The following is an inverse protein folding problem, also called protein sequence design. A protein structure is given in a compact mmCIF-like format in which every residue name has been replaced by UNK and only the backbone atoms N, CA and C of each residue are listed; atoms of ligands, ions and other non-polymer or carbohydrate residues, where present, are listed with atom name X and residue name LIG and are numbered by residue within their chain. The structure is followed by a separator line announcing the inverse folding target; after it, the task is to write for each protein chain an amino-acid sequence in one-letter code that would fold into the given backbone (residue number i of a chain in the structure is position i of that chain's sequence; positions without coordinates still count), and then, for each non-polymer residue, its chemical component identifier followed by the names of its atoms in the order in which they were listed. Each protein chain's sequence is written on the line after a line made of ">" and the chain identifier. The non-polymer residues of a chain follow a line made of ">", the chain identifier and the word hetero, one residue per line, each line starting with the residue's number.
data_IF_148711009637
#
_entry.id   IF_148711009637
#
_cell.length_a   1.000
_cell.length_b   1.000
_cell.length_c   1.000
_cell.angle_alpha   90.00
_cell.angle_beta   90.00
_cell.angle_gamma   90.00
#
_symmetry.space_group_name_H-M   'P 1'
#
loop_
_entity.id
_entity.type
_entity.pdbx_description
1 polymer ?
#
# COMPACT_ATOMS: atom_id res chain seq x y z
N UNK A 1 -18.09 -67.65 -41.87
CA UNK A 1 -18.36 -66.81 -41.29
C UNK A 1 -18.55 -67.11 -40.21
N UNK A 2 -18.37 -65.43 -39.17
CA UNK A 2 -18.84 -65.07 -38.38
C UNK A 2 -18.24 -63.92 -37.64
N UNK A 3 -19.00 -62.43 -38.54
CA UNK A 3 -17.94 -61.05 -37.57
C UNK A 3 -18.61 -61.11 -35.69
N UNK A 4 -17.56 -60.83 -35.27
CA UNK A 4 -18.19 -60.42 -34.14
C UNK A 4 -18.16 -58.38 -34.39
N UNK A 5 -19.21 -58.62 -34.38
CA UNK A 5 -19.58 -56.95 -33.93
C UNK A 5 -19.37 -56.23 -32.73
N UNK A 6 -18.48 -56.11 -32.22
CA UNK A 6 -18.66 -55.40 -30.63
C UNK A 6 -19.42 -54.69 -30.74
N UNK A 7 -20.45 -55.08 -29.74
CA UNK A 7 -21.71 -54.10 -29.24
C UNK A 7 -21.08 -52.87 -28.19
N UNK A 8 -20.91 -51.46 -28.96
CA UNK A 8 -20.41 -50.01 -28.56
C UNK A 8 -21.45 -49.90 -27.58
N UNK A 9 -21.80 -49.98 -26.36
CA UNK A 9 -21.89 -49.51 -25.32
C UNK A 9 -22.08 -48.51 -25.22
N UNK A 10 -23.32 -47.76 -25.97
CA UNK A 10 -22.74 -46.32 -25.70
C UNK A 10 -23.24 -45.94 -24.22
N UNK A 11 -22.20 -45.73 -23.45
CA UNK A 11 -22.48 -45.14 -22.16
C UNK A 11 -22.50 -43.59 -22.40
N UNK A 12 -23.66 -43.03 -22.25
CA UNK A 12 -23.86 -41.57 -22.68
C UNK A 12 -23.08 -41.25 -20.46
N UNK A 13 -22.13 -40.86 -21.31
CA UNK A 13 -21.07 -39.89 -20.52
C UNK A 13 -21.75 -38.49 -20.20
N UNK A 14 -22.75 -38.87 -18.82
CA UNK A 14 -23.69 -37.13 -18.53
C UNK A 14 -22.63 -36.74 -18.10
N UNK A 15 -21.92 -35.97 -19.07
CA UNK A 15 -20.97 -34.91 -18.74
C UNK A 15 -22.02 -33.70 -17.81
N UNK A 16 -20.91 -34.19 -16.80
CA UNK A 16 -21.90 -32.83 -15.82
C UNK A 16 -21.43 -31.60 -15.93
N UNK A 17 -22.17 -31.03 -17.34
CA UNK A 17 -22.31 -29.39 -17.82
C UNK A 17 -23.08 -28.49 -16.50
N UNK A 18 -22.19 -28.63 -15.28
CA UNK A 18 -23.67 -27.73 -14.08
C UNK A 18 -22.75 -26.79 -14.91
N UNK A 19 -23.79 -26.14 -15.70
CA UNK A 19 -23.36 -24.10 -16.23
C UNK A 19 -23.32 -23.82 -15.05
N UNK A 20 -21.71 -23.64 -15.18
CA UNK A 20 -21.11 -22.35 -14.62
C UNK A 20 -22.32 -20.89 -14.88
N UNK A 21 -22.60 -20.65 -13.44
CA UNK A 21 -23.59 -19.27 -13.59
C UNK A 21 -23.07 -18.26 -14.65
N UNK A 22 -23.68 -17.51 -15.50
CA UNK A 22 -23.13 -16.82 -16.04
C UNK A 22 -22.94 -15.36 -15.49
N UNK A 23 -22.04 -15.47 -14.10
CA UNK A 23 -22.09 -14.47 -13.40
C UNK A 23 -21.37 -12.79 -14.11
N UNK A 24 -22.13 -12.11 -13.83
CA UNK A 24 -21.26 -10.61 -14.88
C UNK A 24 -19.99 -10.47 -14.34
N UNK A 25 -19.33 -10.14 -15.37
CA UNK A 25 -17.84 -9.76 -15.11
C UNK A 25 -17.57 -9.06 -13.45
N UNK A 26 -18.79 -7.74 -13.69
CA UNK A 26 -18.63 -7.16 -12.23
C UNK A 26 -18.78 -7.72 -11.04
N UNK A 27 -19.66 -8.85 -11.09
CA UNK A 27 -19.47 -9.84 -9.35
C UNK A 27 -18.49 -10.42 -9.82
N UNK A 28 -17.65 -10.71 -10.84
CA UNK A 28 -16.63 -11.38 -10.40
C UNK A 28 -15.43 -10.53 -9.84
N UNK A 29 -15.14 -9.46 -10.69
CA UNK A 29 -14.46 -8.30 -10.10
C UNK A 29 -14.40 -7.72 -8.47
N UNK A 30 -16.07 -7.88 -8.00
CA UNK A 30 -16.59 -7.60 -7.01
C UNK A 30 -15.98 -8.15 -5.72
N UNK A 31 -16.15 -9.77 -6.10
CA UNK A 31 -15.35 -10.90 -5.24
C UNK A 31 -14.27 -10.81 -5.33
N UNK A 32 -13.69 -11.00 -6.19
CA UNK A 32 -12.28 -10.58 -6.68
C UNK A 32 -11.56 -9.56 -5.47
N UNK A 33 -11.86 -8.49 -5.65
CA UNK A 33 -11.17 -7.05 -5.14
C UNK A 33 -12.13 -6.88 -3.40
N UNK A 34 -13.21 -7.65 -3.15
CA UNK A 34 -13.20 -8.10 -1.47
C UNK A 34 -12.41 -9.37 -1.32
N UNK A 35 -12.14 -9.93 -1.75
CA UNK A 35 -10.96 -10.84 -1.54
C UNK A 35 -9.58 -10.76 -0.81
N UNK A 36 -9.15 -9.65 -1.68
CA UNK A 36 -7.79 -8.99 -2.02
C UNK A 36 -8.03 -8.25 -0.85
N UNK A 37 -8.98 -7.01 -0.09
CA UNK A 37 -9.49 -6.50 0.65
C UNK A 37 -9.40 -6.70 2.06
N UNK A 38 -9.86 -7.70 2.02
CA UNK A 38 -10.17 -8.73 3.49
C UNK A 38 -8.53 -9.06 3.78
N UNK A 39 -7.97 -9.74 2.81
CA UNK A 39 -6.65 -10.20 3.32
C UNK A 39 -5.57 -9.22 4.25
N UNK A 40 -5.04 -9.55 5.05
CA UNK A 40 -4.22 -9.56 6.31
C UNK A 40 -3.00 -8.70 5.21
N UNK A 41 -2.95 -7.61 5.44
CA UNK A 41 -1.89 -6.69 4.58
C UNK A 41 -0.22 -7.29 4.74
N UNK A 42 -0.28 -8.18 5.92
CA UNK A 42 0.83 -8.95 6.06
C UNK A 42 1.05 -9.92 4.91
N UNK A 43 0.57 -10.62 4.62
CA UNK A 43 0.69 -11.42 3.39
C UNK A 43 0.20 -10.87 1.49
N UNK A 44 -0.19 -9.77 1.82
CA UNK A 44 0.14 -9.16 0.25
C UNK A 44 1.64 -8.01 -0.11
N UNK A 45 1.69 -7.86 1.09
CA UNK A 45 3.42 -7.01 1.15
C UNK A 45 4.06 -8.74 0.70
N UNK A 46 5.38 -8.39 -0.02
CA UNK A 46 6.39 -9.83 -0.10
C UNK A 46 7.44 -9.17 1.16
N UNK A 47 6.92 -10.32 2.16
CA UNK A 47 8.75 -10.19 3.03
C UNK A 47 9.54 -10.40 3.05
N UNK A 48 10.39 -9.53 2.99
CA UNK A 48 11.86 -10.02 2.57
C UNK A 48 12.76 -9.02 1.57
N UNK A 49 14.03 -9.28 1.47
CA UNK A 49 14.53 -8.13 0.26
C UNK A 49 13.76 -7.89 -0.95
N UNK A 50 12.67 -7.90 -0.87
CA UNK A 50 12.24 -7.25 -2.43
C UNK A 50 10.83 -6.48 -2.08
N UNK A 51 10.10 -6.50 -0.61
CA UNK A 51 9.08 -5.63 -0.26
C UNK A 51 8.72 -4.90 0.50
N UNK A 52 9.76 -4.04 0.36
CA UNK A 52 9.89 -2.92 1.00
C UNK A 52 9.86 -2.69 2.59
N UNK A 53 10.86 -2.00 2.91
CA UNK A 53 11.18 -1.38 4.44
C UNK A 53 9.91 -1.39 5.37
N UNK A 54 10.01 -2.11 6.39
CA UNK A 54 8.74 -1.96 7.53
C UNK A 54 9.26 -0.59 8.21
N UNK A 55 9.02 0.80 8.12
CA UNK A 55 9.72 1.52 9.10
C UNK A 55 8.05 1.68 10.06
N UNK A 56 8.89 2.23 11.77
CA UNK A 56 8.05 2.54 12.85
C UNK A 56 7.01 3.91 11.88
N UNK A 57 6.17 4.53 12.33
CA UNK A 57 5.49 5.83 12.13
C UNK A 57 6.13 6.86 12.51
N UNK A 58 7.11 7.10 13.82
CA UNK A 58 7.72 8.18 13.96
C UNK A 58 8.98 7.89 12.79
N UNK A 59 9.44 7.43 12.48
CA UNK A 59 10.42 7.33 11.40
C UNK A 59 10.26 6.97 9.57
N UNK A 60 9.13 7.29 9.59
CA UNK A 60 8.91 7.54 8.08
C UNK A 60 8.99 8.57 7.36
N UNK A 61 8.83 9.96 8.16
CA UNK A 61 9.58 11.08 7.54
C UNK A 61 11.20 10.90 6.86
N UNK A 62 11.82 10.62 7.99
CA UNK A 62 13.22 10.47 7.77
C UNK A 62 13.19 9.26 7.18
N UNK A 63 12.98 8.20 6.84
CA UNK A 63 13.12 7.39 5.62
C UNK A 63 13.01 7.54 4.03
N UNK A 64 11.50 8.40 3.86
CA UNK A 64 11.36 9.13 2.90
C UNK A 64 12.13 10.24 2.39
N UNK A 65 12.45 11.27 3.37
CA UNK A 65 13.17 12.64 2.65
C UNK A 65 14.28 12.65 3.80
N UNK A 66 15.00 11.46 4.64
CA UNK A 66 15.95 11.51 5.04
C UNK A 66 17.52 11.61 3.82
N UNK A 67 16.99 11.11 2.32
CA UNK A 67 18.13 11.50 1.30
C UNK A 67 18.20 13.01 0.83
N UNK A 68 16.89 13.41 0.90
CA UNK A 68 17.26 15.45 0.97
C UNK A 68 18.04 15.73 2.14
N UNK A 69 17.96 15.32 3.07
CA UNK A 69 18.48 16.05 4.26
C UNK A 69 20.11 15.45 3.92
N UNK A 70 20.33 14.44 3.61
CA UNK A 70 21.68 13.66 3.42
C UNK A 70 22.29 14.34 2.41
N UNK A 71 21.89 14.40 1.16
CA UNK A 71 22.51 15.50 0.09
C UNK A 71 22.69 16.72 0.79
N UNK A 72 21.98 17.54 2.14
CA UNK A 72 22.19 18.66 2.87
C UNK A 72 23.17 18.06 4.45
N UNK A 73 23.69 17.10 4.36
CA UNK A 73 24.37 16.72 5.39
C UNK A 73 25.97 16.69 4.77
N UNK A 74 26.41 15.70 4.06
CA UNK A 74 27.70 16.37 3.36
C UNK A 74 28.03 17.56 2.89
N UNK A 75 27.15 18.53 2.71
CA UNK A 75 27.27 20.19 3.11
C UNK A 75 26.87 20.30 4.16
N UNK A 76 27.03 20.40 5.40
CA UNK A 76 27.34 20.16 6.85
C UNK A 76 27.49 22.16 6.90
N UNK A 77 26.69 22.97 5.99
CA UNK A 77 26.20 24.31 6.07
C UNK A 77 25.20 24.37 7.24
N UNK A 78 25.89 24.85 8.65
CA UNK A 78 24.13 24.80 9.47
C UNK A 78 23.07 25.27 8.74
N UNK A 79 22.12 25.11 9.27
CA UNK A 79 20.26 25.43 8.75
C UNK A 79 20.95 27.18 8.94
N UNK A 80 21.30 27.89 7.68
CA UNK A 80 21.06 29.15 8.11
C UNK A 80 19.26 29.66 7.78
N UNK A 81 18.77 29.90 9.04
CA UNK A 81 17.38 30.30 9.14
C UNK A 81 17.77 31.75 8.87
N UNK A 82 17.17 32.27 7.76
CA UNK A 82 17.76 33.83 7.39
C UNK A 82 17.58 34.63 8.92
N UNK A 83 17.87 35.59 9.10
CA UNK A 83 18.19 36.65 10.06
C UNK A 83 16.44 37.24 10.31
N UNK A 84 15.94 37.25 9.45
CA UNK A 84 14.71 37.84 9.04
C UNK A 84 13.90 36.72 9.51
N UNK A 85 14.09 35.67 9.60
CA UNK A 85 12.76 34.75 9.78
C UNK A 85 13.03 34.46 11.00
N UNK A 86 14.45 34.14 12.02
CA UNK A 86 14.36 34.09 13.22
C UNK A 86 14.24 35.63 13.93
N UNK A 87 13.85 36.82 13.41
CA UNK A 87 14.00 38.12 13.79
C UNK A 87 12.27 38.05 14.20
N UNK A 88 11.46 37.35 12.90
CA UNK A 88 10.19 37.62 13.18
C UNK A 88 9.58 36.54 14.21
N UNK A 89 10.09 35.35 13.92
CA UNK A 89 10.08 33.95 15.20
C UNK A 89 9.59 34.54 16.70
N UNK A 90 10.95 35.29 16.50
CA UNK A 90 11.30 36.49 18.24
C UNK A 90 10.39 37.55 18.67
N UNK A 91 9.98 38.19 17.41
CA UNK A 91 8.92 39.01 17.58
C UNK A 91 7.71 38.21 17.86
N UNK A 92 7.30 37.49 17.67
CA UNK A 92 5.83 36.34 17.56
C UNK A 92 6.09 36.38 19.17
N UNK A 93 6.91 35.43 19.29
CA UNK A 93 7.26 34.18 20.70
C UNK A 93 7.24 35.73 21.87
N UNK A 94 7.94 36.94 21.87
CA UNK A 94 7.80 37.50 22.60
C UNK A 94 6.17 38.78 22.72
N UNK A 95 5.98 38.58 21.67
CA UNK A 95 4.59 39.13 21.53
C UNK A 95 3.34 38.46 22.29
N UNK A 96 3.46 36.69 21.83
CA UNK A 96 2.66 35.59 22.81
C UNK A 96 2.93 35.75 24.30
N UNK A 97 4.08 36.11 24.73
CA UNK A 97 4.29 36.08 26.05
C UNK A 97 4.07 37.65 26.99
N UNK A 98 3.92 38.45 26.43
CA UNK A 98 3.68 40.15 26.34
C UNK A 98 1.92 39.69 26.19
N UNK A 99 1.01 39.25 25.76
CA UNK A 99 -0.16 39.01 25.77
C UNK A 99 -0.52 38.29 27.10
N UNK A 100 0.16 36.98 27.36
CA UNK A 100 -0.15 36.22 28.49
C UNK A 100 -0.04 36.79 30.11
N UNK A 101 0.62 37.89 29.79
CA UNK A 101 0.88 38.92 30.99
C UNK A 101 -0.41 39.49 31.22
N UNK A 102 -0.93 39.71 30.43
CA UNK A 102 -2.37 40.75 30.29
C UNK A 102 -3.41 40.53 30.22
N UNK A 103 -3.58 39.00 29.99
CA UNK A 103 -4.92 38.01 30.41
C UNK A 103 -4.98 37.83 32.08
#
# INVERSE_FOLDING_TARGET
>A
MQKATNNIKKESQQRSKSSTPALGEAAIDAANSLELQQAPVSKLLVQGKGGGELVPNDDLWSCLFSRAAKSQRQQQQPIIVSAELEAEVGRHLRAEAADDRHG
#
